data_IF_645307959152
#
_entry.id   IF_645307959152
#
_cell.length_a   1.000
_cell.length_b   1.000
_cell.length_c   1.000
_cell.angle_alpha   90.00
_cell.angle_beta   90.00
_cell.angle_gamma   90.00
#
_symmetry.space_group_name_H-M   'P 1'
#
loop_
_entity.id
_entity.type
_entity.pdbx_description
1 polymer ?
#
# COMPACT_ATOMS: atom_id res chain seq x y z
N UNK A 1 17.22 1.65 4.37
CA UNK A 1 17.33 0.25 3.32
C UNK A 1 15.90 -0.07 3.46
N UNK A 2 15.77 -0.77 1.83
CA UNK A 2 14.50 -1.51 2.10
C UNK A 2 14.64 -2.93 2.68
N UNK A 3 13.38 -2.92 3.86
CA UNK A 3 13.06 -4.27 4.17
C UNK A 3 11.99 -5.04 3.68
N UNK A 4 11.27 -4.59 2.98
CA UNK A 4 9.55 -5.30 2.25
C UNK A 4 9.82 -4.70 0.78
N UNK A 5 9.39 -5.81 0.19
CA UNK A 5 8.78 -5.45 -1.10
C UNK A 5 7.75 -6.52 -1.64
N UNK A 6 6.80 -5.67 -2.05
CA UNK A 6 5.35 -6.55 -1.70
C UNK A 6 4.85 -6.48 -2.97
N UNK A 7 4.81 -7.52 -4.19
CA UNK A 7 3.76 -6.85 -5.43
C UNK A 7 2.41 -7.26 -5.00
N UNK A 8 1.53 -6.35 -6.22
CA UNK A 8 0.22 -6.33 -5.65
C UNK A 8 -0.77 -6.64 -6.75
N UNK A 9 -0.37 -7.15 -7.46
CA UNK A 9 -1.35 -6.99 -8.84
C UNK A 9 -0.07 -6.33 -9.35
N UNK A 10 -0.54 -5.57 -10.73
CA UNK A 10 0.46 -4.57 -11.20
C UNK A 10 1.06 -3.72 -10.22
N UNK A 11 0.91 -3.16 -9.22
CA UNK A 11 1.52 -2.80 -8.15
C UNK A 11 2.58 -2.98 -7.56
N UNK A 12 3.47 -2.16 -6.59
CA UNK A 12 4.84 -2.43 -5.73
C UNK A 12 4.76 -1.85 -4.75
N UNK A 13 4.46 -2.19 -3.64
CA UNK A 13 4.53 -1.83 -2.24
C UNK A 13 6.00 -2.00 -1.88
N UNK A 14 6.53 -1.23 -1.28
CA UNK A 14 8.07 -0.92 -0.45
C UNK A 14 7.73 -0.34 0.74
N UNK A 15 8.92 -0.99 1.53
CA UNK A 15 8.91 -0.27 2.86
C UNK A 15 10.39 -0.45 3.32
N UNK A 16 10.77 0.85 3.98
CA UNK A 16 12.38 1.42 3.80
C UNK A 16 12.33 1.63 5.56
N UNK A 17 13.44 1.21 5.94
CA UNK A 17 13.37 1.27 7.47
C UNK A 17 15.00 2.50 7.67
N UNK A 18 15.28 3.11 8.15
CA UNK A 18 16.03 3.86 8.71
C UNK A 18 16.29 3.38 9.94
N UNK A 19 17.14 2.59 10.77
CA UNK A 19 17.03 2.54 12.47
C UNK A 19 18.04 3.71 12.57
N UNK A 20 18.84 4.03 12.22
CA UNK A 20 19.56 5.94 12.63
C UNK A 20 19.00 7.00 12.63
N UNK A 21 17.44 7.28 12.25
CA UNK A 21 17.17 8.33 12.26
C UNK A 21 15.50 7.64 13.04
N UNK A 22 15.55 6.93 12.97
CA UNK A 22 14.29 5.69 13.41
C UNK A 22 13.05 6.43 12.84
N UNK A 23 13.30 6.06 11.66
CA UNK A 23 12.53 6.49 10.16
C UNK A 23 11.61 5.26 9.23
N UNK A 24 10.27 5.15 9.39
CA UNK A 24 10.08 4.14 8.25
C UNK A 24 9.11 5.15 7.30
N UNK A 25 9.20 4.23 6.09
CA UNK A 25 8.85 5.00 4.86
C UNK A 25 8.66 3.93 3.77
N UNK A 26 7.10 4.72 3.36
CA UNK A 26 6.40 3.12 2.62
C UNK A 26 6.01 4.43 1.10
N UNK A 27 6.46 3.14 0.09
CA UNK A 27 6.90 3.72 -1.32
C UNK A 27 5.64 2.72 -2.04
N UNK A 28 4.95 3.67 -2.67
CA UNK A 28 3.69 3.01 -3.64
C UNK A 28 4.00 3.29 -5.44
N UNK A 29 5.03 2.26 -5.82
CA UNK A 29 5.07 2.47 -8.06
C UNK A 29 6.12 3.56 -7.59
N UNK A 30 7.22 3.39 -6.42
CA UNK A 30 8.02 4.39 -6.15
C UNK A 30 7.90 5.65 -6.07
N UNK A 31 6.43 5.80 -5.41
CA UNK A 31 6.09 7.31 -5.30
C UNK A 31 5.95 7.07 -3.23
N UNK A 32 6.06 7.92 -2.41
CA UNK A 32 6.10 8.62 -1.22
C UNK A 32 5.15 8.23 -0.75
N UNK A 33 4.61 7.29 0.01
CA UNK A 33 3.40 6.82 0.37
C UNK A 33 3.02 7.40 1.50
N UNK A 34 3.96 7.41 2.74
CA UNK A 34 3.59 7.47 3.80
C UNK A 34 5.20 7.45 4.67
N UNK A 35 5.58 8.53 5.53
CA UNK A 35 7.04 8.61 6.23
C UNK A 35 6.39 9.23 7.36
N UNK A 36 6.77 8.15 8.56
CA UNK A 36 6.86 8.19 10.29
C UNK A 36 7.70 7.81 10.90
N UNK A 37 8.03 8.54 12.12
CA UNK A 37 9.21 7.49 13.02
C UNK A 37 8.69 6.25 13.98
N UNK A 38 9.77 5.47 13.75
CA UNK A 38 8.98 3.61 13.76
C UNK A 38 9.40 4.07 15.40
N UNK A 39 8.44 3.53 16.19
CA UNK A 39 7.99 3.71 17.75
C UNK A 39 7.09 2.20 18.10
N UNK A 40 8.14 1.05 18.02
CA UNK A 40 7.70 -0.07 18.72
C UNK A 40 6.59 -0.70 17.60
N UNK A 41 5.82 0.15 16.34
CA UNK A 41 5.03 -0.45 15.78
C UNK A 41 4.52 0.64 15.45
N UNK A 42 3.95 1.04 13.69
CA UNK A 42 3.30 1.81 13.24
C UNK A 42 2.42 1.73 11.97
N UNK A 43 1.31 2.52 12.04
CA UNK A 43 0.10 2.28 11.12
C UNK A 43 0.21 3.45 10.20
N UNK A 44 0.58 3.02 8.72
CA UNK A 44 0.44 3.93 8.08
C UNK A 44 -0.80 3.49 7.09
N UNK A 45 -1.55 4.67 6.71
CA UNK A 45 -2.56 4.89 5.70
C UNK A 45 -2.37 5.86 4.53
N UNK A 46 -2.99 5.24 3.90
CA UNK A 46 -2.79 6.12 2.56
C UNK A 46 -3.89 5.92 1.49
N UNK A 47 -4.19 6.17 0.26
CA UNK A 47 -4.92 5.59 -0.53
C UNK A 47 -4.38 5.49 -2.04
N UNK A 48 -4.80 5.23 -3.05
CA UNK A 48 -4.45 4.96 -4.38
C UNK A 48 -5.71 4.88 -4.89
N UNK A 49 -5.76 5.48 -6.49
CA UNK A 49 -6.87 5.12 -7.62
C UNK A 49 -7.17 3.35 -7.30
N UNK A 50 -8.43 2.61 -8.07
CA UNK A 50 -8.64 1.60 -7.91
C UNK A 50 -7.99 1.18 -9.51
N UNK A 51 -7.76 -0.10 -9.77
CA UNK A 51 -6.81 -0.31 -11.20
C UNK A 51 -7.67 -0.26 -12.48
N UNK A 52 -9.33 -1.06 -11.75
CA UNK A 52 -9.97 -1.52 -12.45
C UNK A 52 -11.56 -0.74 -12.33
N UNK A 53 -11.48 0.15 -11.67
CA UNK A 53 -12.61 0.98 -10.52
C UNK A 53 -12.94 1.79 -10.88
N UNK A 54 -13.72 3.03 -10.86
CA UNK A 54 -13.70 4.56 -10.56
C UNK A 54 -14.51 4.38 -8.51
N UNK A 55 -12.76 4.03 -8.23
CA UNK A 55 -12.86 4.51 -6.99
C UNK A 55 -11.74 4.34 -5.94
N UNK A 56 -11.49 4.20 -4.79
CA UNK A 56 -10.07 4.79 -4.53
C UNK A 56 -9.75 3.21 -3.36
N UNK A 57 -8.58 2.55 -3.80
CA UNK A 57 -8.18 1.71 -2.71
C UNK A 57 -7.43 2.77 -1.42
N UNK A 58 -8.14 1.95 -0.29
CA UNK A 58 -7.30 2.22 0.68
C UNK A 58 -6.25 1.02 1.28
N UNK A 59 -4.97 1.65 1.72
CA UNK A 59 -4.02 0.93 1.80
C UNK A 59 -3.77 1.22 3.54
N UNK A 60 -3.65 0.26 4.34
CA UNK A 60 -3.08 -0.28 5.75
C UNK A 60 -1.80 -0.87 5.49
N UNK A 61 -0.92 -0.27 6.28
CA UNK A 61 0.52 -1.03 6.59
C UNK A 61 0.74 -1.45 7.82
N UNK A 62 1.01 -1.91 8.76
CA UNK A 62 1.02 -2.07 10.32
C UNK A 62 2.27 -2.93 9.73
N UNK A 63 3.34 -2.06 10.89
CA UNK A 63 4.92 -2.32 11.09
C UNK A 63 4.41 -2.68 12.73
N UNK A 64 5.48 -3.62 12.92
CA UNK A 64 5.72 -3.75 14.42
C UNK A 64 7.14 -5.10 14.27
N UNK A 65 7.50 -4.45 15.75
CA UNK A 65 8.85 -5.12 16.11
C UNK A 65 8.22 -5.87 17.27
N UNK A 66 9.30 -7.35 17.20
CA UNK A 66 9.46 -8.09 18.11
C UNK A 66 10.82 -8.63 17.96
N UNK A 67 10.55 -9.61 19.70
CA UNK A 67 11.74 -10.77 19.46
C UNK A 67 12.39 -11.17 18.95
N UNK A 68 11.53 -11.59 17.45
CA UNK A 68 11.79 -12.77 15.81
C UNK A 68 11.82 -11.47 14.93
N UNK A 69 12.07 -10.07 15.15
CA UNK A 69 12.24 -8.83 14.33
C UNK A 69 11.37 -8.14 13.53
N UNK A 70 11.43 -7.74 13.06
CA UNK A 70 10.53 -6.94 12.20
C UNK A 70 9.20 -7.58 11.59
N UNK A 71 7.91 -7.18 11.72
CA UNK A 71 6.75 -7.57 10.89
C UNK A 71 6.10 -6.71 10.33
N UNK A 72 5.30 -7.19 9.09
CA UNK A 72 4.67 -6.23 8.49
C UNK A 72 3.26 -6.83 8.33
N UNK A 73 2.43 -6.12 8.24
CA UNK A 73 0.93 -6.81 7.98
C UNK A 73 0.50 -5.79 7.04
N UNK A 74 -0.11 -6.40 5.85
CA UNK A 74 -0.47 -5.24 4.25
C UNK A 74 -1.84 -5.39 4.12
N UNK A 75 -2.57 -4.36 4.13
CA UNK A 75 -4.32 -4.49 3.66
C UNK A 75 -4.79 -3.25 2.59
N UNK A 76 -5.43 -4.15 1.72
CA UNK A 76 -6.10 -3.07 0.61
C UNK A 76 -7.62 -3.62 0.57
N UNK A 77 -8.32 -2.20 1.16
CA UNK A 77 -9.91 -2.39 1.05
C UNK A 77 -10.11 -3.26 2.65
N UNK A 78 -9.15 -3.44 3.06
CA UNK A 78 -9.80 -4.36 4.42
C UNK A 78 -9.31 -5.89 3.96
N UNK A 79 -8.97 -6.13 3.27
CA UNK A 79 -8.63 -7.63 2.85
C UNK A 79 -7.34 -7.64 3.00
N UNK A 80 -6.81 -8.22 3.75
CA UNK A 80 -5.63 -8.81 4.26
C UNK A 80 -4.55 -9.30 3.04
N UNK A 81 -3.21 -9.01 2.60
CA UNK A 81 -2.73 -9.40 1.41
C UNK A 81 -1.39 -10.19 1.87
N UNK A 82 -0.83 -9.48 2.59
CA UNK A 82 0.14 -9.88 4.23
C UNK A 82 0.31 -9.82 5.60
N UNK A 83 0.21 -11.20 6.10
CA UNK A 83 0.17 -11.18 7.41
C UNK A 83 1.44 -11.88 8.17
N UNK A 84 2.44 -10.77 8.68
CA UNK A 84 3.45 -11.84 8.99
C UNK A 84 3.60 -11.76 10.53
N UNK A 85 2.54 -10.41 11.33
CA UNK A 85 2.40 -9.99 12.47
C UNK A 85 1.44 -10.53 13.21
N UNK A 86 0.77 -10.79 14.38
CA UNK A 86 -0.28 -11.29 15.07
C UNK A 86 -2.08 -10.92 14.40
N UNK A 87 -2.21 -10.39 13.31
CA UNK A 87 -3.49 -10.38 12.70
C UNK A 87 -3.71 -11.57 12.16
N UNK A 88 -5.03 -12.29 12.53
CA UNK A 88 -5.76 -13.10 12.57
C UNK A 88 -6.05 -13.44 11.02
N UNK A 89 -5.44 -13.82 10.21
CA UNK A 89 -6.10 -14.27 8.92
C UNK A 89 -7.73 -14.92 8.70
N UNK A 90 -7.61 -16.21 9.48
CA UNK A 90 -8.81 -16.72 9.38
C UNK A 90 -10.16 -16.26 9.78
N UNK A 91 -10.25 -14.78 10.38
CA UNK A 91 -11.15 -14.29 11.19
C UNK A 91 -12.41 -13.93 10.07
N UNK A 92 -13.32 -13.88 9.58
CA UNK A 92 -14.01 -12.99 8.65
C UNK A 92 -14.43 -11.23 9.63
N UNK A 93 -13.62 -10.66 8.88
CA UNK A 93 -13.64 -9.24 9.42
C UNK A 93 -15.17 -8.76 9.32
N UNK A 94 -15.89 -8.51 10.29
CA UNK A 94 -16.82 -7.81 10.25
C UNK A 94 -16.81 -6.19 10.16
N UNK A 95 -16.79 -5.89 8.85
CA UNK A 95 -16.45 -4.46 8.16
C UNK A 95 -17.47 -3.39 9.24
N UNK A 96 -16.75 -3.15 10.42
CA UNK A 96 -17.23 -2.02 11.11
C UNK A 96 -16.45 -0.55 10.86
N UNK A 97 -17.34 -0.11 9.89
CA UNK A 97 -16.48 1.50 9.78
C UNK A 97 -16.18 2.14 11.00
N UNK A 98 -15.21 1.91 10.98
CA UNK A 98 -14.46 3.31 12.62
C UNK A 98 -14.50 4.34 11.50
N UNK A 99 -14.83 5.43 11.53
CA UNK A 99 -15.16 6.88 11.33
C UNK A 99 -13.85 7.42 12.12
N UNK A 100 -12.76 7.17 11.67
CA UNK A 100 -11.04 8.06 12.39
C UNK A 100 -11.33 9.37 11.51
N UNK A 101 -11.73 10.42 12.41
CA UNK A 101 -11.15 11.70 12.21
C UNK A 101 -10.37 12.19 11.18
N UNK A 102 -10.82 12.87 10.02
CA UNK A 102 -9.53 13.18 9.14
C UNK A 102 -8.11 13.71 9.53
N UNK A 103 -7.73 13.12 9.76
CA UNK A 103 -6.33 13.61 9.23
C UNK A 103 -5.94 13.74 7.82
N UNK A 104 -5.71 14.34 6.61
CA UNK A 104 -5.77 14.24 5.34
C UNK A 104 -4.93 12.99 4.98
N UNK A 105 -5.53 11.83 4.81
CA UNK A 105 -4.76 10.66 4.86
C UNK A 105 -3.93 10.96 2.89
N UNK A 106 -2.86 10.39 3.17
CA UNK A 106 -1.86 10.99 2.02
C UNK A 106 -2.68 10.28 0.89
N UNK A 107 -3.12 10.69 -0.37
CA UNK A 107 -3.86 10.16 -1.77
C UNK A 107 -2.32 10.26 -2.22
N UNK A 108 -2.05 8.79 -3.77
CA UNK A 108 -0.94 8.75 -4.67
C UNK A 108 -2.15 8.62 -5.85
N UNK A 109 -1.80 9.82 -6.53
CA UNK A 109 -2.38 9.00 -7.84
C UNK A 109 -1.57 8.29 -8.71
N UNK A 110 -2.18 7.14 -9.38
CA UNK A 110 -1.62 6.47 -10.65
C UNK A 110 -1.04 7.29 -11.59
N UNK A 111 0.01 7.58 -11.72
CA UNK A 111 0.63 7.87 -12.93
C UNK A 111 -0.27 7.20 -14.35
N UNK A 112 -0.28 8.15 -14.70
CA UNK A 112 -1.35 7.34 -15.83
C UNK A 112 -0.11 6.45 -16.93
N UNK A 113 -0.18 4.96 -16.96
CA UNK A 113 0.23 3.75 -17.51
C UNK A 113 1.17 4.61 -19.04
N UNK A 114 2.34 4.97 -19.85
CA UNK A 114 1.85 4.56 -21.10
C UNK A 114 2.02 3.57 -21.73
N UNK A 115 0.96 3.13 -21.22
CA UNK A 115 1.44 1.43 -21.77
C UNK A 115 -0.11 0.88 -22.20
N UNK A 116 -1.07 1.62 -22.60
CA UNK A 116 -2.23 1.27 -23.70
C UNK A 116 -2.20 1.85 -25.06
N UNK A 117 -1.33 1.19 -26.38
CA UNK A 117 -1.63 1.95 -27.21
C UNK A 117 -3.51 2.22 -27.13
N UNK A 118 -3.82 3.51 -27.49
CA UNK A 118 -5.39 3.55 -27.83
C UNK A 118 -5.68 2.56 -29.26
N UNK A 119 -6.50 2.05 -28.53
CA UNK A 119 -7.23 1.06 -29.59
C UNK A 119 -7.67 1.57 -31.29
N UNK A 120 -7.69 3.00 -31.52
CA UNK A 120 -8.05 3.94 -32.85
C UNK A 120 -6.75 3.44 -33.11
N UNK A 121 -5.73 3.35 -33.09
CA UNK A 121 -4.48 3.36 -34.17
C UNK A 121 -4.72 2.10 -34.56
N UNK A 122 -5.15 0.88 -34.65
CA UNK A 122 -4.82 -0.50 -35.24
C UNK A 122 -5.91 -0.50 -37.06
N UNK A 123 -6.77 0.78 -37.04
CA UNK A 123 -7.87 0.46 -38.29
C UNK A 123 -6.74 0.88 -39.23
N UNK A 124 -5.88 2.39 -39.07
CA UNK A 124 -5.10 2.66 -40.33
C UNK A 124 -3.89 1.60 -40.33
N UNK A 125 -3.51 0.23 -40.39
CA UNK A 125 -2.48 -0.35 -40.71
C UNK A 125 -3.19 -1.74 -41.39
N UNK A 126 -4.65 -2.03 -41.33
CA UNK A 126 -4.96 -2.64 -42.24
C UNK A 126 -5.68 -2.23 -43.56
N UNK A 127 -4.76 -1.39 -44.29
CA UNK A 127 -4.85 -1.54 -45.46
C UNK A 127 -4.22 -2.06 -46.47
#
# INVERSE_FOLDING_TARGET
>A
MRVLSLPIGNDLLEIHINLWKSQETVYFNGQLASKKTHFIGTSHHFTTDAVHSFGVDHFRVVTSYGWMGFRYDVFKNDQCLLASGRTNVSAPKIVTQIKSRSKSVPHISRLDDPGLPDKELIEDLLV
#
